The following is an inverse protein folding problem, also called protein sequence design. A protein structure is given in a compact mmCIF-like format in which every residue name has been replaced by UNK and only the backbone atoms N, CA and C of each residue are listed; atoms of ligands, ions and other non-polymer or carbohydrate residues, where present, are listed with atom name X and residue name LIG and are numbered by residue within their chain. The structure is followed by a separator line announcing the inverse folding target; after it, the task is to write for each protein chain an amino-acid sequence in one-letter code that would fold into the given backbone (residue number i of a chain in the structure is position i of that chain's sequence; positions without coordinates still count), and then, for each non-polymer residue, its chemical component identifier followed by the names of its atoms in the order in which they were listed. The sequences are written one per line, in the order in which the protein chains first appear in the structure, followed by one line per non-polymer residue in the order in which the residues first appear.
data_IF_446250296037
#
_entry.id   IF_446250296037
#
_cell.length_a   1.000
_cell.length_b   1.000
_cell.length_c   1.000
_cell.angle_alpha   90.00
_cell.angle_beta   90.00
_cell.angle_gamma   90.00
#
_symmetry.space_group_name_H-M   'P 1'
#
loop_
_entity.id
_entity.type
_entity.pdbx_description
1 polymer ?
#
# COMPACT_ATOMS: atom_id res chain seq x y z
N UNK A 1 -19.03 -16.74 -7.00
CA UNK A 1 -19.49 -16.02 -8.52
C UNK A 1 -20.22 -14.92 -8.43
N UNK A 2 -19.50 -13.83 -8.21
CA UNK A 2 -19.84 -11.91 -8.03
C UNK A 2 -20.26 -11.83 -9.53
N UNK A 3 -21.05 -10.51 -9.56
CA UNK A 3 -21.49 -10.24 -10.97
C UNK A 3 -20.99 -9.43 -11.36
N UNK A 4 -20.43 -8.34 -10.49
CA UNK A 4 -19.47 -7.41 -10.73
C UNK A 4 -18.09 -6.70 -10.12
N UNK A 5 -17.33 -6.66 -9.97
CA UNK A 5 -16.05 -6.70 -9.76
C UNK A 5 -15.67 -5.37 -10.01
N UNK A 6 -14.76 -4.19 -9.15
CA UNK A 6 -14.21 -3.07 -9.31
C UNK A 6 -13.02 -2.65 -9.22
N UNK A 7 -11.67 -2.15 -9.08
CA UNK A 7 -10.49 -1.99 -9.06
C UNK A 7 -9.66 -0.56 -9.13
N UNK A 8 -8.84 0.00 -8.92
CA UNK A 8 -8.08 0.64 -8.99
C UNK A 8 -6.61 0.18 -10.26
N UNK A 9 -6.53 1.17 -10.74
CA UNK A 9 -5.24 0.48 -11.93
C UNK A 9 -3.67 0.83 -11.02
N UNK A 10 -3.63 2.24 -10.17
CA UNK A 10 -2.75 2.41 -9.28
C UNK A 10 -2.61 1.28 -8.28
N UNK A 11 -3.15 -0.16 -8.20
CA UNK A 11 -2.86 -0.54 -7.24
C UNK A 11 -2.25 -1.83 -7.71
N UNK A 12 -2.74 -3.38 -7.22
CA UNK A 12 -1.89 -4.62 -7.70
C UNK A 12 -1.80 -4.69 -9.39
N UNK A 13 -3.61 -4.38 -9.88
CA UNK A 13 -3.09 -4.89 -11.28
C UNK A 13 -2.58 -4.18 -12.71
N UNK A 14 -2.27 -3.06 -12.39
CA UNK A 14 -1.40 -2.06 -13.01
C UNK A 14 0.12 -2.62 -12.47
N UNK A 15 0.61 -3.58 -11.82
CA UNK A 15 1.73 -3.66 -11.90
C UNK A 15 2.74 -2.99 -11.47
N UNK A 16 2.33 -1.42 -10.65
CA UNK A 16 3.70 0.06 -10.59
C UNK A 16 3.90 0.35 -11.80
N UNK A 17 3.18 0.23 -13.19
CA UNK A 17 3.34 0.47 -14.32
C UNK A 17 1.83 1.93 -14.61
N UNK A 18 0.87 1.35 -14.54
CA UNK A 18 -0.06 1.99 -14.56
C UNK A 18 -0.49 3.62 -13.71
N UNK A 19 -0.46 4.65 -14.33
CA UNK A 19 0.13 5.72 -14.09
C UNK A 19 -1.26 6.37 -13.33
N UNK A 20 -2.48 5.88 -13.67
CA UNK A 20 -3.37 6.15 -13.57
C UNK A 20 -5.01 5.27 -13.92
N UNK A 21 -5.96 5.48 -13.42
CA UNK A 21 -7.36 4.59 -13.70
C UNK A 21 -7.69 4.00 -13.31
N UNK A 22 -8.71 2.44 -13.43
CA UNK A 22 -9.49 1.69 -12.90
C UNK A 22 -10.52 1.05 -13.56
N UNK A 23 -10.56 -0.69 -13.24
CA UNK A 23 -11.44 -1.82 -13.86
C UNK A 23 -12.95 -1.74 -13.53
N UNK A 24 -13.36 -2.22 -14.48
CA UNK A 24 -14.60 -3.17 -13.74
C UNK A 24 -14.66 -4.44 -14.70
N UNK A 25 -14.87 -5.37 -14.22
CA UNK A 25 -15.50 -7.10 -15.05
C UNK A 25 -15.98 -7.70 -13.99
N UNK A 26 -17.57 -8.27 -15.28
CA UNK A 26 -18.10 -8.76 -14.55
C UNK A 26 -19.36 -9.43 -15.60
N UNK A 27 -20.38 -9.30 -15.32
CA UNK A 27 -21.59 -9.79 -15.87
C UNK A 27 -21.98 -8.77 -17.44
N UNK A 28 -22.44 -8.77 -18.72
CA UNK A 28 -21.79 -8.18 -19.81
C UNK A 28 -23.60 -6.61 -19.07
N UNK A 29 -24.49 -6.92 -18.42
CA UNK A 29 -25.41 -6.09 -18.21
C UNK A 29 -24.95 -5.17 -17.40
N UNK A 30 -23.76 -5.59 -16.41
CA UNK A 30 -23.45 -4.35 -15.29
C UNK A 30 -22.46 -3.62 -15.39
N UNK A 31 -21.57 -4.56 -17.06
CA UNK A 31 -20.30 -3.58 -17.53
C UNK A 31 -20.94 -2.81 -18.10
N UNK A 32 -21.94 -2.57 -18.95
CA UNK A 32 -22.82 -1.85 -20.13
C UNK A 32 -23.20 -0.87 -19.41
N UNK A 33 -24.70 -0.98 -18.17
CA UNK A 33 -24.42 0.13 -17.50
C UNK A 33 -23.33 1.45 -16.64
N UNK A 34 -22.21 0.26 -16.11
CA UNK A 34 -21.13 0.84 -15.78
C UNK A 34 -20.75 2.08 -16.51
N UNK A 35 -20.71 1.72 -18.23
CA UNK A 35 -20.30 2.60 -19.15
C UNK A 35 -21.08 3.59 -19.79
N UNK A 36 -22.06 3.23 -19.69
CA UNK A 36 -23.15 4.13 -19.93
C UNK A 36 -23.11 5.43 -18.58
N UNK A 37 -22.72 5.02 -17.33
CA UNK A 37 -22.78 5.84 -16.11
C UNK A 37 -21.27 6.78 -16.65
N UNK A 38 -20.35 5.97 -16.88
CA UNK A 38 -19.00 6.68 -17.38
C UNK A 38 -18.81 7.72 -17.85
N UNK A 39 -19.57 7.68 -19.56
CA UNK A 39 -19.29 8.22 -20.41
C UNK A 39 -21.37 9.16 -20.38
N UNK A 40 -21.89 8.46 -21.27
CA UNK A 40 -23.29 9.00 -21.35
C UNK A 40 -24.24 7.84 -22.03
N UNK A 41 -25.40 7.48 -21.59
CA UNK A 41 -26.41 7.00 -22.54
C UNK A 41 -26.27 7.05 -23.84
N UNK A 42 -26.56 5.83 -25.12
CA UNK A 42 -26.50 5.59 -26.10
C UNK A 42 -24.79 5.60 -26.55
N UNK A 43 -23.78 6.29 -26.12
CA UNK A 43 -22.50 5.96 -25.82
C UNK A 43 -21.53 5.44 -25.67
N UNK A 44 -21.92 4.76 -24.36
CA UNK A 44 -21.62 3.90 -23.36
C UNK A 44 -19.90 3.63 -23.70
N UNK A 45 -18.99 2.55 -23.78
CA UNK A 45 -17.81 2.33 -24.12
C UNK A 45 -17.04 2.17 -25.40
N UNK A 46 -17.80 2.63 -26.25
CA UNK A 46 -17.49 2.77 -27.78
C UNK A 46 -16.49 4.08 -28.50
N UNK A 47 -16.76 5.05 -27.84
CA UNK A 47 -15.97 6.07 -27.52
C UNK A 47 -15.00 6.56 -25.63
N UNK A 48 -13.41 6.69 -26.38
CA UNK A 48 -12.65 7.19 -25.56
C UNK A 48 -11.22 6.85 -25.84
N UNK A 49 -10.82 7.84 -26.26
CA UNK A 49 -9.39 7.97 -26.77
C UNK A 49 -8.49 7.69 -25.39
N UNK A 50 -7.85 6.32 -25.62
CA UNK A 50 -6.45 5.62 -24.70
C UNK A 50 -5.60 6.81 -24.71
N UNK A 51 -5.17 7.64 -25.60
CA UNK A 51 -3.58 8.67 -25.73
C UNK A 51 -2.95 7.42 -26.24
N UNK A 52 -1.63 7.46 -25.28
CA UNK A 52 -0.20 6.79 -25.37
C UNK A 52 -0.29 6.12 -24.49
N UNK A 53 -1.51 5.43 -23.61
CA UNK A 53 -1.00 5.08 -21.97
C UNK A 53 -1.41 3.30 -21.88
N UNK A 54 -1.66 2.84 -23.47
CA UNK A 54 -2.29 1.25 -23.55
C UNK A 54 -0.67 0.60 -23.29
N UNK A 55 0.45 0.67 -23.50
CA UNK A 55 1.78 0.20 -23.63
C UNK A 55 2.02 -0.31 -21.95
N UNK A 56 1.64 0.76 -21.52
CA UNK A 56 1.99 0.58 -19.39
C UNK A 56 0.51 0.13 -18.72
N UNK A 57 -0.74 0.14 -19.83
CA UNK A 57 -1.49 -1.02 -18.75
C UNK A 57 -1.38 -2.21 -19.18
N UNK A 58 -1.02 -2.50 -20.20
CA UNK A 58 -0.58 -4.20 -20.61
C UNK A 58 0.76 -4.48 -20.20
N UNK A 59 1.68 -3.94 -19.95
CA UNK A 59 2.85 -4.71 -19.45
C UNK A 59 2.72 -4.54 -18.14
N UNK A 60 1.70 -3.32 -16.98
CA UNK A 60 1.52 -3.47 -15.94
C UNK A 60 0.54 -4.58 -15.80
N UNK A 61 -0.17 -5.19 -16.28
CA UNK A 61 -1.11 -6.23 -16.07
C UNK A 61 -0.33 -7.14 -16.17
N UNK A 62 0.77 -7.62 -17.29
CA UNK A 62 1.46 -8.53 -17.11
C UNK A 62 2.55 -8.86 -16.45
N UNK A 63 2.90 -7.91 -15.51
CA UNK A 63 3.77 -7.73 -14.25
C UNK A 63 3.32 -7.58 -12.86
N UNK A 64 1.90 -7.39 -12.93
CA UNK A 64 0.56 -7.50 -11.68
C UNK A 64 0.82 -8.71 -10.84
N UNK A 65 1.34 -9.65 -11.43
CA UNK A 65 1.27 -11.21 -10.39
C UNK A 65 2.68 -11.37 -9.62
N UNK A 66 3.42 -10.94 -10.17
CA UNK A 66 4.64 -10.54 -10.00
C UNK A 66 5.23 -9.78 -8.54
N UNK A 67 4.66 -8.47 -8.71
CA UNK A 67 4.45 -7.30 -8.57
C UNK A 67 4.07 -7.96 -6.94
N UNK A 68 2.54 -7.87 -6.99
CA UNK A 68 1.55 -8.47 -5.94
C UNK A 68 2.28 -9.63 -5.02
N UNK A 69 3.06 -10.74 -5.35
CA UNK A 69 3.80 -11.47 -4.63
C UNK A 69 4.60 -11.63 -3.88
N UNK A 70 5.31 -9.88 -4.57
CA UNK A 70 6.53 -9.20 -3.83
C UNK A 70 6.16 -8.24 -3.30
N UNK A 71 4.98 -7.63 -2.94
CA UNK A 71 4.41 -6.70 -1.70
C UNK A 71 4.24 -8.13 -0.47
N UNK A 72 3.24 -8.95 -1.36
CA UNK A 72 2.76 -9.95 0.00
C UNK A 72 3.87 -10.49 0.53
N UNK A 73 5.13 -11.01 -0.31
CA UNK A 73 6.14 -11.22 0.57
C UNK A 73 6.70 -10.30 1.60
N UNK A 74 6.64 -9.26 1.24
CA UNK A 74 6.79 -7.79 2.15
C UNK A 74 5.82 -7.52 3.55
N UNK A 75 4.81 -7.91 3.53
CA UNK A 75 3.88 -7.73 4.39
C UNK A 75 3.88 -8.99 5.20
N UNK A 76 4.47 -10.31 4.77
CA UNK A 76 4.43 -11.52 5.08
C UNK A 76 5.55 -11.46 6.21
N UNK A 77 6.46 -11.12 5.62
CA UNK A 77 8.22 -10.73 6.11
C UNK A 77 8.27 -9.96 7.52
N UNK A 78 7.23 -8.72 7.47
CA UNK A 78 6.87 -7.61 8.46
C UNK A 78 6.28 -8.52 9.29
N UNK A 79 5.00 -9.18 9.26
CA UNK A 79 4.10 -9.51 10.27
C UNK A 79 5.06 -10.55 11.08
N UNK A 80 6.26 -11.40 10.49
CA UNK A 80 7.02 -12.10 11.67
C UNK A 80 8.52 -11.49 12.36
N UNK A 81 8.17 -10.57 11.68
CA UNK A 81 9.33 -9.39 12.20
C UNK A 81 8.36 -9.12 13.30
N UNK A 82 7.54 -8.52 13.01
CA UNK A 82 6.85 -7.28 14.38
C UNK A 82 6.50 -8.51 15.21
N UNK A 83 6.16 -9.77 14.96
CA UNK A 83 5.66 -10.43 16.01
C UNK A 83 7.07 -10.95 16.65
N UNK A 84 8.13 -11.27 16.29
CA UNK A 84 8.89 -11.60 17.03
C UNK A 84 9.73 -10.45 18.03
N UNK A 85 9.59 -9.36 17.46
CA UNK A 85 9.84 -8.12 18.03
C UNK A 85 9.15 -8.13 19.43
N UNK A 86 7.60 -8.75 19.53
CA UNK A 86 6.53 -8.61 20.32
C UNK A 86 5.20 -7.39 20.19
N UNK A 87 5.25 -6.91 19.03
CA UNK A 87 4.74 -6.14 18.54
C UNK A 87 2.92 -7.43 18.38
N UNK A 88 1.81 -6.65 18.58
CA UNK A 88 0.31 -7.14 17.46
C UNK A 88 1.03 -7.09 16.32
N UNK A 89 0.11 -8.27 15.60
CA UNK A 89 0.25 -7.72 13.77
C UNK A 89 -1.00 -8.31 13.70
N UNK A 90 -1.58 -7.91 12.66
CA UNK A 90 -2.52 -8.32 11.55
C UNK A 90 -2.70 -7.92 10.28
N UNK A 91 -2.84 -9.40 9.52
CA UNK A 91 -2.49 -10.69 10.04
C UNK A 91 -1.86 -11.00 10.55
N UNK A 92 -1.42 -12.52 11.21
CA UNK A 92 -0.48 -12.62 11.14
C UNK A 92 0.22 -13.52 10.09
N UNK A 93 1.99 -13.70 10.23
CA UNK A 93 2.70 -14.13 9.73
C UNK A 93 2.30 -16.08 9.11
N UNK A 94 1.18 -16.77 9.53
CA UNK A 94 1.09 -17.58 9.37
C UNK A 94 -0.27 -17.41 8.43
N UNK A 95 -1.27 -16.41 8.90
CA UNK A 95 -2.79 -16.86 8.32
C UNK A 95 -2.72 -16.50 6.86
N UNK A 96 -4.05 -16.72 5.98
CA UNK A 96 -3.97 -16.51 4.85
C UNK A 96 -4.34 -15.25 4.41
N UNK A 97 -3.65 -15.09 2.98
CA UNK A 97 -4.02 -13.52 2.50
C UNK A 97 -5.01 -13.67 1.75
N UNK A 98 -5.52 -12.33 1.75
CA UNK A 98 -6.36 -12.37 0.34
C UNK A 98 -5.93 -10.97 0.10
N UNK A 99 -5.40 -9.83 0.46
CA UNK A 99 -5.15 -8.75 0.03
C UNK A 99 -3.19 -8.46 0.45
N UNK A 100 -2.96 -7.00 0.31
CA UNK A 100 -1.19 -7.02 0.35
C UNK A 100 -0.83 -5.99 1.58
N UNK A 101 -2.30 -5.64 2.46
CA UNK A 101 -2.14 -4.55 3.47
C UNK A 101 -1.51 -5.69 4.75
N UNK A 102 -0.75 -4.90 5.74
CA UNK A 102 -0.37 -5.40 6.57
C UNK A 102 -0.75 -4.36 7.79
N UNK A 103 -0.74 -4.81 9.15
CA UNK A 103 -1.40 -3.54 10.39
C UNK A 103 0.13 -4.21 11.40
N UNK A 104 0.61 -3.20 11.98
CA UNK A 104 1.40 -3.50 13.25
C UNK A 104 0.65 -2.80 14.30
N UNK A 105 0.01 -2.69 15.06
CA UNK A 105 -0.26 -2.17 16.75
C UNK A 105 0.96 -1.75 17.90
N UNK A 106 1.39 -0.78 18.02
CA UNK A 106 2.60 -0.08 18.60
C UNK A 106 2.07 0.39 20.06
N UNK A 107 0.58 0.45 20.11
CA UNK A 107 0.92 1.42 21.57
C UNK A 107 1.35 2.59 22.29
N UNK A 108 2.50 3.41 21.58
CA UNK A 108 3.08 4.32 21.39
C UNK A 108 3.01 5.42 20.20
N UNK A 109 2.98 6.46 20.39
CA UNK A 109 2.81 7.48 19.00
C UNK A 109 3.97 7.72 17.85
N UNK A 110 5.18 7.88 19.28
CA UNK A 110 6.61 7.84 18.43
C UNK A 110 6.95 6.53 18.00
N UNK A 111 6.39 5.39 18.53
CA UNK A 111 6.92 4.13 17.21
C UNK A 111 5.85 4.30 16.12
N UNK A 112 4.89 4.74 16.04
CA UNK A 112 4.05 4.99 15.02
C UNK A 112 5.00 5.57 13.65
N UNK A 113 5.20 7.32 14.49
CA UNK A 113 5.76 8.31 13.39
C UNK A 113 7.46 7.36 12.97
N UNK A 114 8.20 7.02 14.10
CA UNK A 114 9.22 6.34 13.82
C UNK A 114 9.35 5.31 12.61
N UNK A 115 8.01 4.43 12.80
CA UNK A 115 7.29 3.40 11.42
C UNK A 115 7.64 4.33 9.83
N UNK A 116 6.43 5.27 10.04
CA UNK A 116 6.36 6.00 8.34
C UNK A 116 7.54 6.58 8.32
N UNK A 117 8.47 7.22 9.07
CA UNK A 117 9.52 8.03 9.08
C UNK A 117 10.43 7.01 8.13
N UNK A 118 10.48 5.52 8.96
CA UNK A 118 11.42 4.51 8.24
C UNK A 118 10.86 3.76 6.56
N UNK A 119 9.97 3.76 6.58
CA UNK A 119 9.19 3.79 5.27
C UNK A 119 9.29 4.79 4.61
N UNK A 120 9.66 6.22 4.66
CA UNK A 120 9.32 7.39 3.73
C UNK A 120 10.99 7.22 3.96
N UNK A 121 12.11 7.33 4.36
CA UNK A 121 13.24 6.99 4.55
C UNK A 121 14.18 5.65 3.50
N UNK A 122 13.45 5.42 3.00
CA UNK A 122 13.45 4.02 2.55
C UNK A 122 13.12 4.26 1.14
N UNK A 123 11.87 4.67 0.60
CA UNK A 123 11.67 5.35 -0.52
C UNK A 123 12.35 5.34 -1.90
N UNK A 124 12.36 5.29 -2.89
CA UNK A 124 12.94 5.81 -4.29
C UNK A 124 12.73 7.28 -4.67
N UNK A 125 11.80 7.72 -4.32
CA UNK A 125 11.19 9.05 -4.39
C UNK A 125 10.89 10.08 -2.90
N UNK A 126 11.49 11.28 -3.08
CA UNK A 126 11.33 11.72 -1.86
C UNK A 126 11.55 11.39 -0.36
N UNK A 127 12.82 10.50 -0.49
CA UNK A 127 13.38 10.21 0.96
C UNK A 127 14.28 11.01 1.97
N UNK A 128 14.04 12.30 1.74
CA UNK A 128 14.62 13.36 1.82
C UNK A 128 13.24 14.05 2.92
N UNK A 129 12.56 13.80 2.48
CA UNK A 129 10.81 14.46 3.05
C UNK A 129 10.72 13.78 4.00
N UNK A 130 10.57 14.40 5.51
CA UNK A 130 10.22 13.64 6.37
C UNK A 130 8.75 13.71 6.93
N UNK A 131 7.50 12.70 6.81
CA UNK A 131 6.35 12.61 7.33
C UNK A 131 5.93 13.00 8.51
N UNK A 132 5.05 13.97 8.69
CA UNK A 132 4.52 14.57 10.22
C UNK A 132 3.26 14.29 9.88
N UNK A 133 3.01 14.55 11.43
CA UNK A 133 0.92 13.87 11.43
C UNK A 133 0.22 15.30 10.99
N UNK A 134 -0.34 15.31 10.23
CA UNK A 134 -1.50 16.20 9.85
C UNK A 134 -2.75 16.21 9.94
N UNK A 135 -4.32 17.29 9.79
CA UNK A 135 -5.31 16.88 9.70
C UNK A 135 -5.24 16.35 8.27
N UNK A 136 -5.93 15.46 8.24
CA UNK A 136 -6.95 14.56 7.32
C UNK A 136 -8.19 15.01 7.03
N UNK A 137 -8.40 15.68 6.16
CA UNK A 137 -10.21 15.62 5.95
C UNK A 137 -10.64 14.38 5.94
N UNK A 138 -12.13 14.31 6.47
CA UNK A 138 -12.85 13.23 7.22
C UNK A 138 -12.22 12.61 8.40
N UNK A 139 -11.26 12.64 9.15
CA UNK A 139 -10.77 11.85 9.59
C UNK A 139 -10.78 12.95 11.19
N UNK A 140 -11.26 12.13 12.38
CA UNK A 140 -11.38 12.46 13.56
C UNK A 140 -10.06 13.13 14.61
N UNK A 141 -9.06 12.20 13.84
CA UNK A 141 -7.73 12.10 14.20
C UNK A 141 -6.28 13.10 13.38
N UNK A 142 -5.83 13.32 13.35
CA UNK A 142 -4.08 13.75 12.76
C UNK A 142 -3.97 12.37 12.03
N UNK A 143 -3.72 12.12 10.76
CA UNK A 143 -3.05 10.94 10.04
C UNK A 143 -1.61 11.29 9.79
N UNK A 144 -0.49 10.24 10.01
CA UNK A 144 0.79 10.22 9.40
C UNK A 144 1.01 9.24 8.20
N UNK A 145 1.67 9.62 7.03
CA UNK A 145 1.78 9.21 5.80
C UNK A 145 3.37 9.19 5.25
N UNK A 146 3.46 7.75 4.35
CA UNK A 146 4.90 7.47 3.78
C UNK A 146 4.19 7.40 2.45
N UNK A 147 4.49 7.83 1.66
CA UNK A 147 4.19 7.79 -0.11
C UNK A 147 5.17 8.33 -1.21
N UNK A 148 6.56 7.82 -1.09
CA UNK A 148 7.59 8.30 -1.67
C UNK A 148 7.59 7.66 -2.98
N UNK A 149 6.33 7.25 -3.86
CA UNK A 149 6.37 6.44 -4.80
C UNK A 149 6.34 7.15 -6.32
N UNK A 150 6.89 6.65 -7.47
CA UNK A 150 6.98 6.77 -8.47
C UNK A 150 5.91 7.56 -9.15
N UNK A 151 4.27 6.35 -9.19
CA UNK A 151 3.12 6.99 -9.32
C UNK A 151 2.32 7.22 -8.20
N UNK A 152 1.81 8.95 -8.13
CA UNK A 152 1.47 9.43 -6.71
C UNK A 152 0.25 8.94 -6.48
N UNK A 153 0.30 8.25 -5.56
CA UNK A 153 -0.95 7.45 -4.51
C UNK A 153 -0.83 6.05 -4.45
N UNK A 154 0.31 5.60 -5.06
CA UNK A 154 0.57 4.35 -5.74
C UNK A 154 0.24 3.20 -4.51
N UNK A 155 -0.62 2.74 -3.93
CA UNK A 155 -0.71 1.62 -2.70
C UNK A 155 0.22 0.07 -3.34
N UNK A 156 0.22 0.12 -4.50
CA UNK A 156 1.53 -1.34 -4.77
C UNK A 156 2.73 -0.89 -4.42
N UNK A 157 3.34 0.13 -5.02
CA UNK A 157 4.41 0.68 -3.81
C UNK A 157 4.17 0.67 -2.45
N UNK A 158 5.88 0.67 -1.94
CA UNK A 158 5.51 0.35 -0.45
C UNK A 158 5.12 1.99 -0.06
N UNK A 159 4.52 1.52 0.54
CA UNK A 159 4.10 2.78 1.43
C UNK A 159 3.05 2.41 3.05
N UNK A 160 3.13 3.40 3.76
CA UNK A 160 2.42 3.39 5.23
C UNK A 160 1.55 4.74 5.63
N UNK A 161 0.96 4.00 6.47
CA UNK A 161 -0.05 5.42 7.37
C UNK A 161 -0.88 4.88 8.32
N UNK A 162 -1.20 5.68 9.30
CA UNK A 162 -2.29 5.60 10.56
C UNK A 162 -2.19 6.61 11.06
N UNK A 163 -3.41 6.71 11.96
CA UNK A 163 -4.27 7.73 12.61
C UNK A 163 -3.55 7.75 13.85
N UNK A 164 -3.05 9.18 14.23
CA UNK A 164 -2.21 9.42 15.30
C UNK A 164 -2.90 9.16 16.81
N UNK A 165 -3.90 7.54 17.16
CA UNK A 165 -4.66 7.73 18.09
C UNK A 165 -4.34 6.46 18.49
N UNK A 166 -4.77 5.95 19.95
CA UNK A 166 -4.71 4.80 20.35
C UNK A 166 -5.21 3.39 19.61
N UNK A 167 -5.04 2.74 19.47
CA UNK A 167 -3.63 2.27 19.90
C UNK A 167 -2.56 2.02 19.24
N UNK A 168 -2.55 2.98 18.35
CA UNK A 168 -1.31 3.39 16.93
C UNK A 168 -0.93 2.72 16.36
N UNK A 169 -1.98 1.86 15.95
CA UNK A 169 -1.74 0.97 14.43
C UNK A 169 -0.89 1.80 13.33
N UNK A 170 -0.32 1.05 12.90
CA UNK A 170 -0.05 2.02 11.06
C UNK A 170 -0.66 0.69 10.14
N UNK A 171 -0.59 1.20 9.31
CA UNK A 171 -1.12 0.06 7.98
C UNK A 171 0.08 0.13 7.15
N UNK A 172 0.19 -1.01 6.59
CA UNK A 172 1.15 -0.44 5.09
C UNK A 172 1.40 -1.73 4.37
N UNK A 173 1.53 -1.26 2.89
CA UNK A 173 1.61 -2.32 2.00
C UNK A 173 2.43 -1.61 0.90
N UNK A 174 2.34 -2.90 -0.03
CA UNK A 174 2.74 -2.31 -1.10
C UNK A 174 4.31 -2.94 -1.65
N UNK A 175 5.38 -2.74 -2.54
CA UNK A 175 6.77 -3.39 -2.77
C UNK A 175 6.86 -3.99 -3.96
N UNK A 176 7.25 -2.81 -5.14
CA UNK A 176 7.37 -3.46 -6.09
C UNK A 176 8.60 -4.75 -6.31
N UNK A 177 8.99 -4.70 -5.82
CA UNK A 177 10.11 -5.63 -5.93
C UNK A 177 10.32 -6.33 -4.49
N UNK A 178 10.29 -7.63 -3.92
CA UNK A 178 10.72 -8.30 -2.74
C UNK A 178 11.92 -7.67 -1.68
N UNK A 179 13.11 -7.39 -2.56
CA UNK A 179 14.37 -6.45 -2.07
C UNK A 179 13.81 -5.54 -1.65
N UNK A 180 13.24 -4.70 -2.05
CA UNK A 180 12.65 -2.98 -1.65
C UNK A 180 11.88 -3.38 -0.65
N UNK A 181 10.58 -3.96 -0.63
CA UNK A 181 10.31 -4.48 0.07
C UNK A 181 11.07 -4.60 1.84
N UNK A 182 11.52 -5.63 1.36
CA UNK A 182 12.23 -6.46 3.11
C UNK A 182 13.22 -4.84 3.30
N UNK A 183 13.84 -4.26 2.36
CA UNK A 183 15.07 -3.01 3.16
C UNK A 183 13.94 -1.98 3.65
N UNK A 184 12.81 -1.70 3.09
CA UNK A 184 11.90 -0.37 3.69
C UNK A 184 11.74 -1.23 4.58
N UNK A 185 11.34 -2.41 4.90
CA UNK A 185 10.67 -2.98 6.87
C UNK A 185 12.11 -3.21 7.67
N UNK A 186 12.91 -3.52 7.33
CA UNK A 186 14.41 -3.17 8.07
C UNK A 186 14.92 -1.95 8.04
N UNK A 187 14.07 -0.49 7.36
CA UNK A 187 14.67 0.58 7.77
C UNK A 187 13.90 0.84 8.57
N UNK A 188 11.87 0.56 8.93
CA UNK A 188 11.50 0.58 9.59
C UNK A 188 11.71 0.29 11.63
N UNK A 189 12.74 -0.89 11.78
CA UNK A 189 12.89 -1.09 12.72
C UNK A 189 14.59 -0.21 12.94
N UNK A 190 15.28 -0.26 11.86
CA UNK A 190 16.53 0.71 12.68
C UNK A 190 15.94 2.31 13.20
N UNK A 191 14.27 2.62 12.40
CA UNK A 191 14.10 3.91 12.77
C UNK A 191 13.58 3.73 14.26
N UNK A 192 12.99 2.93 14.49
CA UNK A 192 12.08 2.31 16.02
C UNK A 192 13.69 2.41 16.96
N UNK A 193 14.71 1.64 16.74
CA UNK A 193 15.73 1.67 17.39
C UNK A 193 16.80 3.32 17.95
N UNK A 194 16.22 3.62 16.55
CA UNK A 194 17.08 5.50 16.58
C UNK A 194 16.27 6.59 17.37
N UNK A 195 14.94 5.75 17.74
CA UNK A 195 13.94 6.44 18.72
C UNK A 195 13.86 6.09 19.70
N UNK A 196 14.68 4.91 20.09
CA UNK A 196 14.83 4.23 21.45
C UNK A 196 14.11 4.04 22.02
N UNK A 197 12.72 3.45 20.95
CA UNK A 197 11.51 2.08 21.37
C UNK A 197 11.39 1.27 21.52
N UNK A 198 12.64 0.61 21.75
CA UNK A 198 13.23 -0.69 21.96
C UNK A 198 14.74 -1.05 22.04
N UNK A 199 15.30 -1.52 23.09
CA UNK A 199 16.57 -2.03 22.53
C UNK A 199 16.90 -3.07 21.79
N UNK A 200 17.80 -4.04 20.94
CA UNK A 200 17.98 -5.07 20.15
C UNK A 200 18.43 -5.92 21.75
N UNK A 201 19.47 -5.85 22.70
CA UNK A 201 20.17 -6.38 23.88
C UNK A 201 19.00 -6.91 24.63
N UNK A 202 17.45 -6.81 24.39
CA UNK A 202 16.46 -6.72 25.51
C UNK A 202 15.56 -7.99 24.30
N UNK A 203 15.94 -8.16 22.94
CA UNK A 203 15.39 -9.40 22.40
C UNK A 203 16.23 -10.44 22.66
N UNK A 204 15.95 -11.02 23.63
CA UNK A 204 16.61 -12.65 23.74
C UNK A 204 16.10 -13.91 22.52
#
# INVERSE_FOLDING_TARGET
GADMVVGSLIKNPGGGLAPVGGYIAGKRACVENAAYRLTSPGLGKEVGASLGILPQFYEGLFLAPVVTASALKGAVFAAALYEKLGYEVLPSSKEERHDIIQAVTFHHPDALVAFCEGVQAAAPIDSFVRPEPWDMPGYDAKVIMAAGAFVSGSSIELSADGPMREPYAVYFQGGLTWPSAKLGILRTVQKLLDYGIFDLKAIQ
#
